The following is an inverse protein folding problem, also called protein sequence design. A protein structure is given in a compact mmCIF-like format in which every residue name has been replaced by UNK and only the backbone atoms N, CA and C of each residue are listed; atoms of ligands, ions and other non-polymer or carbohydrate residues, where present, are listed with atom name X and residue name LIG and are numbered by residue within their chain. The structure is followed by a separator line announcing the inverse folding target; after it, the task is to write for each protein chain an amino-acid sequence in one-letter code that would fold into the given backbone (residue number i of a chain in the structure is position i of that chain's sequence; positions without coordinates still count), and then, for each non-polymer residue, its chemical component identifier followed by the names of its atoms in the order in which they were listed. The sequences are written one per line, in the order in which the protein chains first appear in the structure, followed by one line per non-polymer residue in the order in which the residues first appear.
data_IF_491434944962
#
_entry.id   IF_491434944962
#
_cell.length_a   1.000
_cell.length_b   1.000
_cell.length_c   1.000
_cell.angle_alpha   90.00
_cell.angle_beta   90.00
_cell.angle_gamma   90.00
#
_symmetry.space_group_name_H-M   'P 1'
#
loop_
_entity.id
_entity.type
_entity.pdbx_description
1 polymer ?
#
# COMPACT_ATOMS: atom_id res chain seq x y z
N UNK A 1 3.34 43.22 -50.17
CA UNK A 1 3.47 43.09 -48.33
C UNK A 1 3.15 41.68 -48.29
N UNK A 2 3.08 40.86 -47.72
CA UNK A 2 2.43 39.41 -47.06
C UNK A 2 2.85 39.64 -45.93
N UNK A 3 1.99 39.72 -43.87
CA UNK A 3 2.16 39.67 -43.31
C UNK A 3 2.20 37.89 -42.82
N UNK A 4 3.35 38.04 -42.32
CA UNK A 4 3.30 36.65 -41.46
C UNK A 4 2.79 36.17 -40.34
N UNK A 5 1.75 35.89 -39.87
CA UNK A 5 1.72 35.80 -38.28
C UNK A 5 1.95 34.42 -37.78
N UNK A 6 2.69 34.71 -37.19
CA UNK A 6 3.57 33.96 -35.80
C UNK A 6 2.74 33.42 -34.99
N UNK A 7 1.99 32.27 -34.76
CA UNK A 7 0.93 31.30 -33.94
C UNK A 7 2.30 31.10 -33.00
N UNK A 8 1.92 31.43 -31.68
CA UNK A 8 2.63 31.13 -29.95
C UNK A 8 2.15 30.14 -30.01
N UNK A 9 2.00 28.47 -29.75
CA UNK A 9 1.15 27.53 -29.86
C UNK A 9 2.24 27.47 -28.04
N UNK A 10 1.33 27.95 -26.71
CA UNK A 10 1.90 28.11 -25.21
C UNK A 10 1.75 26.20 -24.80
N UNK A 11 2.38 25.47 -25.36
CA UNK A 11 2.14 24.12 -23.92
C UNK A 11 2.06 24.30 -23.12
N UNK A 12 0.78 24.14 -22.03
CA UNK A 12 0.46 24.38 -20.85
C UNK A 12 0.47 22.52 -20.58
N UNK A 13 1.68 22.02 -20.07
CA UNK A 13 1.53 21.25 -19.56
C UNK A 13 0.87 20.99 -18.17
N UNK A 14 -0.30 20.36 -17.49
CA UNK A 14 -0.93 20.21 -16.47
C UNK A 14 0.18 19.15 -15.47
N UNK A 15 1.13 19.48 -14.98
CA UNK A 15 1.47 19.11 -14.02
C UNK A 15 0.50 17.87 -12.84
N UNK A 16 0.15 17.01 -13.09
CA UNK A 16 -1.08 15.90 -12.31
C UNK A 16 -0.26 15.25 -11.45
N UNK A 17 -0.46 16.21 -10.10
CA UNK A 17 0.47 15.13 -9.13
C UNK A 17 -0.34 14.13 -8.59
N UNK A 18 -0.08 12.78 -9.08
CA UNK A 18 -1.04 11.79 -8.97
C UNK A 18 -0.63 10.74 -7.21
N UNK A 19 0.61 11.96 -6.92
CA UNK A 19 0.56 11.77 -5.09
C UNK A 19 0.08 12.33 -4.39
N UNK A 20 -0.50 11.14 -3.42
CA UNK A 20 -1.60 11.46 -2.34
C UNK A 20 -0.46 12.39 -1.21
N UNK A 21 -1.23 13.85 -0.92
CA UNK A 21 -0.41 14.26 0.46
C UNK A 21 -1.47 13.89 1.27
N UNK A 22 -1.30 14.21 2.33
CA UNK A 22 -1.92 14.39 3.64
C UNK A 22 -2.77 15.18 3.76
N UNK A 23 -3.91 14.83 4.42
CA UNK A 23 -5.13 16.29 4.71
C UNK A 23 -4.36 17.69 5.41
N UNK A 24 -4.51 18.70 5.43
CA UNK A 24 -4.14 19.66 6.67
C UNK A 24 -3.03 19.62 6.84
N UNK A 25 -2.11 19.31 5.61
CA UNK A 25 -0.71 19.95 5.61
C UNK A 25 -0.47 21.07 4.98
N UNK A 26 0.55 21.68 5.63
CA UNK A 26 0.69 23.26 6.09
C UNK A 26 2.11 23.09 5.47
N UNK A 27 2.29 24.54 4.89
CA UNK A 27 3.62 24.85 3.96
C UNK A 27 4.81 24.14 4.63
N UNK A 28 4.71 24.53 6.50
CA UNK A 28 6.03 24.00 7.22
C UNK A 28 5.85 22.84 7.42
N UNK A 29 4.84 22.19 7.66
CA UNK A 29 5.14 20.71 7.38
C UNK A 29 6.16 19.99 6.52
N UNK A 30 5.61 20.57 5.60
CA UNK A 30 6.17 20.62 3.98
C UNK A 30 7.67 20.54 3.80
N UNK A 31 7.79 21.85 4.50
CA UNK A 31 9.85 22.31 4.39
C UNK A 31 10.00 21.22 5.43
N UNK A 32 9.45 21.24 6.62
CA UNK A 32 10.26 20.20 7.53
C UNK A 32 10.02 18.68 7.06
N UNK A 33 9.35 17.97 6.52
CA UNK A 33 9.35 16.95 5.51
C UNK A 33 10.76 16.80 4.77
N UNK A 34 10.43 17.42 3.76
CA UNK A 34 11.48 18.17 3.08
C UNK A 34 13.14 17.78 3.74
N UNK A 35 13.32 18.41 4.76
CA UNK A 35 14.85 19.07 5.45
C UNK A 35 14.90 17.61 5.89
N UNK A 36 13.68 16.86 6.46
CA UNK A 36 13.88 15.69 7.72
C UNK A 36 14.45 14.31 6.20
N UNK A 37 13.82 14.39 4.93
CA UNK A 37 14.15 13.28 3.90
C UNK A 37 15.86 14.10 3.41
N UNK A 38 16.02 14.86 2.99
CA UNK A 38 17.01 15.41 2.74
C UNK A 38 18.65 14.75 3.92
N UNK A 39 18.35 15.61 4.81
CA UNK A 39 19.23 14.87 6.21
C UNK A 39 19.32 13.67 6.37
N UNK A 40 18.32 12.88 6.34
CA UNK A 40 18.50 11.39 6.36
C UNK A 40 19.08 10.85 5.10
N UNK A 41 18.74 11.25 3.79
CA UNK A 41 19.04 10.48 2.71
C UNK A 41 20.58 10.96 2.86
N UNK A 42 21.46 11.87 3.16
CA UNK A 42 22.82 12.59 3.19
C UNK A 42 23.72 11.99 3.53
N UNK A 43 22.55 11.71 5.12
CA UNK A 43 23.76 10.79 6.06
C UNK A 43 23.84 9.29 5.79
N UNK A 44 22.58 8.47 4.87
CA UNK A 44 22.75 7.64 4.86
C UNK A 44 24.49 6.87 3.52
N UNK A 45 24.62 5.85 4.16
CA UNK A 45 26.31 5.21 2.73
C UNK A 45 25.47 5.15 1.70
N UNK A 46 26.29 5.07 0.91
CA UNK A 46 25.63 3.87 -0.50
C UNK A 46 25.17 2.51 -0.46
N UNK A 47 25.42 1.79 0.80
CA UNK A 47 25.06 0.27 0.83
C UNK A 47 23.37 0.88 1.57
N UNK A 48 23.63 1.80 2.70
CA UNK A 48 22.08 1.62 3.78
C UNK A 48 21.43 2.24 2.61
N UNK A 49 21.72 3.47 1.18
CA UNK A 49 20.64 3.62 0.44
C UNK A 49 20.07 2.58 -0.60
N UNK A 50 21.12 1.62 -0.66
CA UNK A 50 20.15 0.21 -1.45
C UNK A 50 19.36 -0.23 -0.20
N UNK A 51 19.66 -0.84 1.07
CA UNK A 51 18.97 -1.08 1.92
C UNK A 51 17.63 -0.70 2.08
N UNK A 52 17.20 0.78 1.97
CA UNK A 52 15.78 0.94 1.88
C UNK A 52 14.98 0.98 0.63
N UNK A 53 15.53 0.23 -0.56
CA UNK A 53 14.89 -0.52 -1.31
C UNK A 53 13.85 -1.88 -1.29
N UNK A 54 14.13 -2.21 -0.29
CA UNK A 54 14.13 -3.54 -0.04
C UNK A 54 13.13 -3.68 0.84
N UNK A 55 11.95 -4.18 1.19
CA UNK A 55 11.15 -5.09 1.75
C UNK A 55 10.79 -6.58 1.80
N UNK A 56 11.07 -6.78 3.12
CA UNK A 56 11.14 -8.09 3.60
C UNK A 56 10.26 -8.49 4.07
N UNK A 57 9.55 -10.28 3.87
CA UNK A 57 8.62 -11.00 4.56
C UNK A 57 9.47 -11.00 5.73
N UNK A 58 8.49 -11.23 6.87
CA UNK A 58 8.51 -12.05 7.91
C UNK A 58 7.49 -12.55 8.42
N UNK A 59 7.92 -14.14 8.59
CA UNK A 59 6.87 -15.15 8.90
C UNK A 59 7.19 -15.52 10.46
N UNK A 60 5.86 -15.65 11.45
CA UNK A 60 6.12 -16.00 12.81
C UNK A 60 5.30 -17.52 12.77
N UNK A 61 4.80 -18.03 12.00
CA UNK A 61 5.21 -19.35 11.70
C UNK A 61 6.44 -20.01 11.51
N UNK A 62 7.59 -19.36 11.06
CA UNK A 62 8.88 -19.96 10.84
C UNK A 62 9.83 -20.10 12.48
N UNK A 63 10.73 -20.74 12.49
CA UNK A 63 12.23 -20.87 13.56
C UNK A 63 12.60 -19.47 13.48
N UNK A 64 13.46 -20.16 15.04
CA UNK A 64 14.22 -18.79 15.80
C UNK A 64 15.15 -18.30 14.64
N UNK A 65 16.25 -19.58 13.80
CA UNK A 65 16.56 -18.65 13.14
C UNK A 65 16.32 -18.02 11.98
N UNK A 66 15.18 -18.04 11.35
CA UNK A 66 13.99 -17.34 10.46
C UNK A 66 14.31 -15.78 10.98
N UNK A 67 14.01 -15.79 11.93
CA UNK A 67 13.60 -14.51 13.16
C UNK A 67 15.18 -13.77 12.75
N UNK A 68 16.13 -14.50 13.25
CA UNK A 68 17.78 -13.99 13.66
C UNK A 68 18.29 -13.60 12.32
N UNK A 69 17.81 -14.24 10.70
CA UNK A 69 18.27 -13.64 9.57
C UNK A 69 17.45 -12.40 9.53
N UNK A 70 16.10 -11.85 9.42
CA UNK A 70 15.42 -10.90 9.78
C UNK A 70 16.07 -9.85 10.59
N UNK A 71 16.66 -9.81 11.45
CA UNK A 71 17.34 -9.18 12.68
C UNK A 71 18.64 -9.24 12.01
N UNK A 72 19.36 -9.67 11.01
CA UNK A 72 20.43 -9.20 10.81
C UNK A 72 20.11 -8.54 9.25
N UNK A 73 18.85 -8.84 8.57
CA UNK A 73 19.25 -7.91 7.33
C UNK A 73 18.44 -6.89 8.07
N UNK A 74 17.90 -6.00 9.31
CA UNK A 74 17.66 -5.08 9.59
C UNK A 74 18.78 -4.41 10.24
N UNK A 75 19.66 -5.17 11.24
CA UNK A 75 20.34 -4.18 11.95
C UNK A 75 21.63 -3.85 10.78
N UNK A 76 22.15 -4.99 9.77
CA UNK A 76 22.82 -4.68 9.20
C UNK A 76 22.84 -4.63 7.88
N UNK A 77 22.08 -4.47 7.15
CA UNK A 77 21.73 -4.10 5.55
C UNK A 77 20.93 -3.08 5.87
N UNK A 78 20.11 -2.61 6.54
CA UNK A 78 19.35 -1.23 6.91
C UNK A 78 18.40 -0.93 6.07
N UNK A 79 17.47 -1.89 5.62
CA UNK A 79 16.03 -2.44 4.74
C UNK A 79 15.33 -1.29 4.93
N UNK A 80 14.32 -0.75 4.29
CA UNK A 80 13.67 0.07 3.99
C UNK A 80 12.14 -0.55 4.70
N UNK A 81 11.84 -1.63 4.62
CA UNK A 81 10.40 -1.90 5.61
C UNK A 81 10.53 -3.56 5.44
N UNK A 82 9.05 -4.01 6.45
CA UNK A 82 8.90 -5.64 6.22
C UNK A 82 7.67 -5.61 5.77
N UNK A 83 7.03 -6.38 5.43
CA UNK A 83 6.21 -7.59 5.49
C UNK A 83 5.48 -8.69 6.34
N UNK A 84 4.79 -8.02 7.08
CA UNK A 84 4.06 -8.94 8.49
C UNK A 84 3.43 -10.16 7.73
N UNK A 85 3.66 -11.56 8.30
CA UNK A 85 2.71 -12.67 7.40
C UNK A 85 2.28 -13.83 8.50
N UNK A 86 1.66 -14.27 8.32
CA UNK A 86 0.67 -15.25 9.04
C UNK A 86 0.34 -15.15 10.71
N UNK A 87 -0.68 -15.68 11.44
CA UNK A 87 -0.98 -15.51 12.39
C UNK A 87 -0.37 -15.90 13.80
N UNK A 88 0.09 -14.47 14.23
CA UNK A 88 0.54 -14.41 15.87
C UNK A 88 0.88 -13.06 15.95
N UNK A 89 -0.54 -12.46 16.15
CA UNK A 89 -0.42 -10.55 16.11
C UNK A 89 0.78 -10.49 17.49
N UNK A 90 0.68 -11.23 18.69
CA UNK A 90 1.44 -10.67 19.90
C UNK A 90 2.91 -10.65 19.52
N UNK A 91 3.68 -11.38 18.72
CA UNK A 91 4.75 -11.89 18.22
C UNK A 91 4.94 -10.96 17.48
N UNK A 92 4.22 -10.33 16.40
CA UNK A 92 4.69 -9.30 15.33
C UNK A 92 4.82 -8.25 15.76
N UNK A 93 3.75 -7.90 16.61
CA UNK A 93 3.88 -6.27 17.58
C UNK A 93 5.15 -6.60 18.66
N UNK A 94 5.67 -7.72 18.63
CA UNK A 94 6.96 -7.74 19.35
C UNK A 94 8.27 -7.57 19.05
N UNK A 95 8.15 -7.99 17.43
CA UNK A 95 9.18 -8.05 16.66
C UNK A 95 9.43 -6.50 15.94
N UNK A 96 8.21 -6.32 15.67
CA UNK A 96 7.40 -4.30 14.99
C UNK A 96 8.54 -3.21 15.87
N UNK A 97 8.16 -3.56 17.34
CA UNK A 97 8.62 -2.76 18.49
C UNK A 97 9.60 -2.96 18.28
N UNK A 98 10.53 -3.97 18.55
CA UNK A 98 12.15 -4.41 18.78
C UNK A 98 12.59 -3.74 17.36
N UNK A 99 12.15 -3.66 16.19
CA UNK A 99 13.07 -3.56 14.31
C UNK A 99 12.93 -1.89 14.76
N UNK A 100 12.02 -1.59 15.07
CA UNK A 100 12.06 -0.21 15.22
C UNK A 100 12.80 0.61 15.99
N UNK A 101 13.26 0.37 17.30
CA UNK A 101 14.11 0.66 18.18
C UNK A 101 15.00 0.65 17.66
N UNK A 102 15.62 -0.51 16.81
CA UNK A 102 16.48 -0.33 16.57
C UNK A 102 17.32 0.15 15.11
N UNK A 103 16.10 0.45 13.95
CA UNK A 103 16.41 0.72 12.64
C UNK A 103 16.98 2.68 12.88
N UNK A 104 17.56 3.37 12.21
CA UNK A 104 18.35 4.31 12.37
C UNK A 104 17.11 5.05 10.88
N UNK A 105 16.77 4.47 10.31
CA UNK A 105 15.51 5.10 9.51
C UNK A 105 14.04 3.96 10.21
N UNK A 106 12.95 4.80 10.34
CA UNK A 106 11.76 4.31 10.71
C UNK A 106 11.32 3.03 9.46
N UNK A 107 11.33 1.93 9.90
CA UNK A 107 10.83 1.13 9.03
C UNK A 107 9.38 1.12 8.65
N UNK A 108 9.10 0.59 6.90
CA UNK A 108 7.92 0.74 6.29
C UNK A 108 7.38 -0.79 6.93
N UNK A 109 6.16 -0.55 7.79
CA UNK A 109 5.42 -1.77 8.15
C UNK A 109 4.31 -2.16 7.73
N UNK A 110 4.26 -3.24 6.57
CA UNK A 110 3.42 -3.77 5.59
C UNK A 110 2.28 -4.95 5.92
N UNK A 111 1.24 -4.51 5.35
CA UNK A 111 0.77 -6.15 5.69
C UNK A 111 -0.48 -5.96 4.25
N UNK A 112 -1.12 -7.43 3.89
CA UNK A 112 -2.41 -7.39 2.93
C UNK A 112 -3.28 -7.63 4.28
N UNK A 113 -4.08 -6.25 4.25
CA UNK A 113 -5.56 -6.35 4.86
C UNK A 113 -6.46 -5.84 4.27
N UNK A 114 -7.02 -6.10 3.07
CA UNK A 114 -7.95 -6.11 1.94
C UNK A 114 -9.25 -6.33 2.58
N UNK A 115 -9.47 -6.55 4.11
CA UNK A 115 -10.83 -7.58 4.21
C UNK A 115 -10.51 -7.59 5.82
N UNK A 116 -9.93 -6.15 6.21
CA UNK A 116 -8.84 -6.14 7.92
C UNK A 116 -8.07 -7.01 8.08
N UNK A 117 -6.72 -6.99 8.71
CA UNK A 117 -6.07 -7.86 9.51
C UNK A 117 -6.06 -8.97 9.42
N UNK A 118 -7.50 -9.69 9.24
CA UNK A 118 -8.25 -11.10 9.32
C UNK A 118 -7.50 -11.61 8.58
N UNK A 119 -6.95 -10.99 7.30
CA UNK A 119 -6.52 -11.85 6.25
C UNK A 119 -4.95 -12.63 6.61
N UNK A 120 -4.62 -11.86 7.55
CA UNK A 120 -3.66 -12.61 8.11
C UNK A 120 -3.42 -13.06 9.57
N UNK A 121 -4.56 -12.43 10.10
CA UNK A 121 -4.13 -12.86 12.04
C UNK A 121 -5.88 -13.25 12.00
N UNK A 122 -6.44 -15.07 12.06
CA UNK A 122 -7.78 -15.40 12.11
C UNK A 122 -8.12 -14.73 13.51
N UNK A 123 -7.88 -14.12 14.38
CA UNK A 123 -8.36 -13.80 15.30
C UNK A 123 -9.28 -12.15 15.22
N UNK A 124 -8.69 -11.64 14.42
CA UNK A 124 -9.01 -10.32 14.21
C UNK A 124 -10.31 -10.05 13.61
N UNK A 125 -11.18 -9.53 13.66
CA UNK A 125 -12.09 -8.68 12.83
C UNK A 125 -12.35 -9.05 11.36
N UNK A 126 -13.02 -9.67 10.93
CA UNK A 126 -13.54 -10.05 9.20
C UNK A 126 -14.47 -9.16 8.94
N UNK A 127 -13.88 -8.48 7.73
CA UNK A 127 -14.82 -7.09 6.74
C UNK A 127 -14.86 -8.42 5.75
N UNK A 128 -16.61 -7.30 5.14
CA UNK A 128 -16.94 -7.97 3.79
C UNK A 128 -15.28 -8.07 2.79
N UNK A 129 -15.83 -8.89 1.73
CA UNK A 129 -15.12 -8.72 0.31
C UNK A 129 -14.95 -7.81 -0.43
N UNK A 130 -13.91 -7.18 -1.08
CA UNK A 130 -14.69 -6.17 -2.12
C UNK A 130 -15.78 -6.29 -2.95
N UNK A 131 -15.86 -7.15 -3.05
CA UNK A 131 -16.99 -7.38 -4.64
C UNK A 131 -18.49 -7.16 -3.59
N UNK A 132 -18.35 -7.28 -2.35
CA UNK A 132 -19.78 -7.20 -1.44
C UNK A 132 -19.83 -5.79 -1.05
N UNK A 133 -18.65 -4.95 -0.92
CA UNK A 133 -18.68 -3.28 -0.73
C UNK A 133 -18.92 -2.82 -1.99
N UNK A 134 -18.47 -3.84 -3.00
CA UNK A 134 -18.72 -3.18 -4.67
C UNK A 134 -20.45 -2.94 -4.91
N UNK A 135 -21.29 -3.34 -4.18
CA UNK A 135 -22.90 -2.68 -4.50
C UNK A 135 -22.98 -2.40 -3.29
N UNK A 136 -22.27 -1.63 -2.28
CA UNK A 136 -22.81 -0.73 -1.64
C UNK A 136 -23.33 0.72 -2.22
N UNK A 137 -24.02 1.04 -2.26
CA UNK A 137 -24.30 2.62 -2.53
C UNK A 137 -23.78 3.59 -1.99
N UNK A 138 -23.77 3.97 -0.12
CA UNK A 138 -23.36 5.15 0.15
C UNK A 138 -21.69 4.39 0.48
N UNK A 139 -20.92 4.80 -0.32
CA UNK A 139 -19.44 4.80 -0.43
C UNK A 139 -18.72 5.02 1.19
N UNK A 140 -19.29 6.48 1.83
CA UNK A 140 -19.21 6.64 3.08
C UNK A 140 -19.24 5.17 4.28
N UNK A 141 -19.64 3.99 3.77
CA UNK A 141 -19.93 2.94 4.57
C UNK A 141 -18.52 2.20 4.21
N UNK A 142 -17.79 2.14 2.97
CA UNK A 142 -16.63 1.82 2.86
C UNK A 142 -15.01 2.45 3.76
N UNK A 143 -15.56 3.83 3.63
CA UNK A 143 -14.53 4.35 3.92
C UNK A 143 -14.61 4.48 5.16
N UNK A 144 -15.66 4.43 6.17
CA UNK A 144 -15.63 4.40 7.88
C UNK A 144 -15.19 2.43 8.13
N UNK A 145 -15.54 1.57 7.38
CA UNK A 145 -15.03 0.36 7.29
C UNK A 145 -13.08 0.37 7.18
N UNK A 146 -12.85 1.27 6.70
CA UNK A 146 -11.44 1.40 6.35
C UNK A 146 -10.57 2.24 7.14
N UNK A 147 -11.75 2.76 8.13
CA UNK A 147 -10.72 3.58 9.01
C UNK A 147 -10.62 2.40 10.27
N UNK A 148 -11.99 1.62 10.09
CA UNK A 148 -11.64 0.40 11.30
C UNK A 148 -10.61 -0.31 10.95
N UNK A 149 -10.03 -0.78 9.30
CA UNK A 149 -9.21 -1.43 9.25
C UNK A 149 -8.03 -0.90 9.92
N UNK A 150 -7.53 0.51 9.40
CA UNK A 150 -6.57 1.72 9.87
C UNK A 150 -6.26 1.20 11.50
N UNK A 151 -7.53 1.19 12.41
CA UNK A 151 -7.31 1.30 13.53
C UNK A 151 -6.69 -0.08 13.91
N UNK A 152 -6.82 -1.06 13.41
CA UNK A 152 -5.73 -2.61 13.79
C UNK A 152 -4.77 -2.41 13.40
N UNK A 153 -4.71 -1.87 11.95
CA UNK A 153 -3.26 -1.77 11.89
C UNK A 153 -2.22 -0.93 12.61
N UNK A 154 -2.72 0.16 13.25
CA UNK A 154 -1.78 0.85 13.74
C UNK A 154 -1.36 0.04 15.38
N UNK A 155 -2.65 -0.35 15.61
CA UNK A 155 -2.48 -1.10 16.84
C UNK A 155 -1.69 -2.46 16.81
N UNK A 156 -1.06 -2.65 15.76
CA UNK A 156 -0.43 -3.34 15.70
C UNK A 156 1.15 -3.22 15.01
N UNK A 157 1.38 -1.56 14.36
CA UNK A 157 2.68 -1.19 14.37
C UNK A 157 2.95 -1.05 12.82
N UNK A 158 1.66 -1.22 12.09
CA UNK A 158 1.56 -1.13 10.42
C UNK A 158 1.11 0.10 10.27
N UNK A 159 1.68 0.39 9.41
CA UNK A 159 1.68 1.98 8.76
C UNK A 159 1.65 1.72 7.21
N UNK A 160 1.47 0.91 6.40
CA UNK A 160 1.01 0.97 5.18
C UNK A 160 0.75 -0.76 4.77
N UNK A 161 -0.86 -0.14 4.63
CA UNK A 161 -1.52 -1.29 4.38
C UNK A 161 -1.65 -1.58 2.02
N UNK A 162 -1.15 -2.80 2.36
CA UNK A 162 -1.29 -3.25 0.57
C UNK A 162 -2.76 -3.40 0.04
N UNK A 163 -3.73 -2.18 0.33
CA UNK A 163 -4.55 -2.32 -0.39
C UNK A 163 -5.44 -0.45 -0.38
N UNK A 164 -6.43 -0.43 -1.22
CA UNK A 164 -7.17 -1.28 -2.14
C UNK A 164 -7.15 -1.89 -3.38
N UNK A 165 -7.71 -3.47 -3.60
CA UNK A 165 -7.52 -3.68 -5.06
C UNK A 165 -8.31 -2.68 -5.70
N UNK A 166 -8.09 -2.47 -7.18
CA UNK A 166 -8.54 -1.32 -7.94
C UNK A 166 -8.42 -2.34 -9.65
N UNK A 167 -8.59 -3.81 -9.45
CA UNK A 167 -8.41 -4.63 -10.68
C UNK A 167 -9.93 -4.40 -10.76
N UNK A 168 -10.25 -4.48 -11.84
CA UNK A 168 -11.76 -4.29 -12.92
C UNK A 168 -12.49 -5.97 -13.42
N UNK A 169 -12.75 -6.52 -12.32
CA UNK A 169 -13.25 -7.58 -12.62
C UNK A 169 -14.25 -8.14 -13.85
N UNK A 170 -14.08 -7.86 -15.00
CA UNK A 170 -14.45 -7.92 -16.46
C UNK A 170 -14.44 -9.55 -16.83
N UNK A 171 -13.63 -10.51 -16.52
CA UNK A 171 -13.75 -11.63 -16.70
C UNK A 171 -13.96 -12.84 -15.67
N UNK A 172 -15.41 -13.12 -15.76
CA UNK A 172 -15.84 -14.07 -14.29
C UNK A 172 -14.87 -15.26 -14.57
N UNK A 173 -14.53 -15.81 -14.93
CA UNK A 173 -13.37 -17.17 -14.59
C UNK A 173 -12.06 -16.22 -14.24
N UNK A 174 -11.73 -15.28 -14.05
CA UNK A 174 -10.49 -14.82 -13.59
C UNK A 174 -10.33 -15.45 -12.05
N UNK A 175 -9.04 -16.08 -11.82
CA UNK A 175 -8.98 -17.34 -10.81
C UNK A 175 -8.23 -16.39 -9.03
N UNK A 176 -8.14 -15.08 -9.57
CA UNK A 176 -6.93 -14.46 -8.35
C UNK A 176 -7.99 -13.31 -7.98
N UNK A 177 -8.30 -12.29 -9.00
CA UNK A 177 -9.30 -11.17 -8.23
C UNK A 177 -10.41 -11.41 -7.93
N UNK A 178 -11.69 -12.09 -8.76
CA UNK A 178 -12.82 -12.43 -8.07
C UNK A 178 -13.40 -11.72 -7.41
N UNK A 179 -13.70 -12.16 -6.39
CA UNK A 179 -14.08 -11.36 -4.48
C UNK A 179 -13.30 -10.37 -4.02
N UNK A 180 -12.30 -10.08 -4.60
CA UNK A 180 -11.14 -8.97 -4.47
C UNK A 180 -11.22 -7.95 -5.21
N UNK A 181 -11.86 -7.76 -6.21
CA UNK A 181 -12.49 -6.55 -6.92
C UNK A 181 -13.54 -6.02 -5.89
N UNK A 182 -13.99 -4.84 -6.30
CA UNK A 182 -15.08 -4.16 -6.10
C UNK A 182 -16.43 -4.23 -7.31
N UNK A 183 -15.73 -5.05 -8.56
CA UNK A 183 -16.76 -5.35 -9.59
C UNK A 183 -16.10 -4.77 -10.78
N UNK A 184 -16.83 -5.01 -11.96
CA UNK A 184 -16.48 -5.31 -13.20
C UNK A 184 -16.86 -3.61 -14.00
N UNK A 185 -17.43 -2.44 -13.02
CA UNK A 185 -17.67 -1.07 -14.13
C UNK A 185 -16.53 -0.31 -13.13
N UNK A 186 -15.85 0.23 -14.52
CA UNK A 186 -14.75 1.00 -13.79
C UNK A 186 -15.10 2.28 -12.33
N UNK A 187 -16.43 2.97 -13.08
CA UNK A 187 -16.66 3.78 -12.48
C UNK A 187 -17.08 3.59 -10.94
N UNK A 188 -17.38 2.17 -10.69
CA UNK A 188 -17.90 1.87 -9.15
C UNK A 188 -16.51 1.63 -8.58
N UNK A 189 -15.09 0.65 -9.17
CA UNK A 189 -14.24 0.28 -8.90
C UNK A 189 -13.80 1.88 -8.43
N UNK A 190 -13.38 2.45 -8.92
CA UNK A 190 -12.65 3.94 -8.86
C UNK A 190 -13.24 4.66 -7.51
N UNK A 191 -14.57 4.24 -7.52
CA UNK A 191 -15.49 5.46 -6.26
C UNK A 191 -14.88 4.97 -5.18
N UNK A 192 -15.78 3.58 -5.16
CA UNK A 192 -14.85 2.47 -4.04
C UNK A 192 -13.57 2.30 -3.53
N UNK A 193 -12.88 2.53 -4.48
CA UNK A 193 -11.11 2.49 -3.90
C UNK A 193 -10.78 3.72 -3.56
N UNK A 194 -11.14 4.48 -3.97
CA UNK A 194 -11.11 6.38 -3.43
C UNK A 194 -10.94 6.20 -2.00
N UNK A 195 -12.55 5.46 -1.59
CA UNK A 195 -13.03 5.76 -0.87
C UNK A 195 -12.98 4.78 0.69
N UNK A 196 -12.00 3.71 0.17
CA UNK A 196 -11.34 3.13 1.21
C UNK A 196 -9.74 3.51 0.95
N UNK A 197 -9.40 3.75 -0.06
CA UNK A 197 -8.05 4.25 0.75
C UNK A 197 -8.01 5.30 1.10
N UNK A 198 -9.26 6.73 0.98
CA UNK A 198 -9.35 7.92 1.91
C UNK A 198 -9.55 7.39 3.64
N UNK A 199 -10.52 6.30 3.82
CA UNK A 199 -10.37 5.94 5.13
C UNK A 199 -9.23 5.54 6.00
N UNK A 200 -8.69 4.41 4.95
CA UNK A 200 -7.07 4.59 5.66
C UNK A 200 -6.00 5.70 5.68
N UNK A 201 -5.82 6.47 4.77
CA UNK A 201 -5.68 7.41 4.55
C UNK A 201 -5.50 8.85 5.23
N UNK A 202 -6.99 9.00 5.77
CA UNK A 202 -7.00 10.02 6.90
C UNK A 202 -6.55 9.31 8.14
N UNK A 203 -7.11 7.68 8.60
CA UNK A 203 -6.56 7.31 9.50
C UNK A 203 -4.76 7.01 9.43
N UNK A 204 -4.25 8.06 9.01
CA UNK A 204 -2.50 7.53 8.78
C UNK A 204 -2.03 6.62 8.27
N UNK A 205 -2.49 5.33 7.67
CA UNK A 205 -2.32 4.39 7.04
C UNK A 205 -2.32 4.41 5.70
N UNK A 206 -0.83 3.80 4.90
CA UNK A 206 -0.82 4.24 3.98
C UNK A 206 -1.37 3.46 2.83
N UNK A 207 -2.21 3.73 2.04
CA UNK A 207 -2.53 3.09 0.70
C UNK A 207 -1.77 2.50 -0.24
N UNK A 208 -2.15 1.37 -0.79
CA UNK A 208 -1.35 1.29 -2.06
C UNK A 208 -2.08 0.54 -2.90
N UNK A 209 -2.78 1.23 -4.14
CA UNK A 209 -3.85 0.74 -4.80
C UNK A 209 -2.75 -0.93 -5.55
N UNK A 210 -3.71 -1.59 -5.94
CA UNK A 210 -3.18 -2.95 -7.07
C UNK A 210 -3.86 -3.25 -7.61
N UNK A 211 -4.15 -4.39 -8.44
CA UNK A 211 -2.16 -4.90 -9.13
C UNK A 211 -2.27 -4.17 -10.48
N UNK A 212 -1.30 -2.39 -10.92
CA UNK A 212 -0.64 -2.01 -11.79
C UNK A 212 -0.03 -3.02 -12.87
N UNK A 213 -0.31 -3.17 -13.85
CA UNK A 213 -1.44 -2.20 -14.63
C UNK A 213 -2.87 -2.65 -14.80
N UNK A 214 -3.16 -3.78 -14.16
CA UNK A 214 -4.54 -4.16 -13.76
C UNK A 214 -4.32 -6.04 -14.16
N UNK A 215 -4.82 -6.77 -13.39
CA UNK A 215 -5.24 -7.96 -13.05
C UNK A 215 -6.72 -8.82 -13.08
N UNK A 216 -7.40 -7.54 -13.31
CA UNK A 216 -8.81 -7.81 -13.87
C UNK A 216 -9.25 -8.83 -14.80
N UNK A 217 -8.49 -8.98 -16.04
CA UNK A 217 -8.74 -9.76 -17.09
C UNK A 217 -8.11 -10.97 -17.66
N UNK A 218 -7.08 -10.96 -16.79
CA UNK A 218 -6.10 -12.38 -16.60
C UNK A 218 -7.35 -13.64 -16.83
N UNK A 219 -6.64 -14.99 -17.23
CA UNK A 219 -7.66 -16.16 -17.00
C UNK A 219 -6.20 -16.90 -16.22
N UNK A 220 -5.20 -16.38 -15.91
CA UNK A 220 -4.04 -17.05 -15.09
C UNK A 220 -3.78 -16.36 -13.82
N UNK A 221 -3.42 -17.31 -13.03
CA UNK A 221 -2.56 -16.60 -11.63
C UNK A 221 -1.56 -16.50 -11.63
N UNK A 222 -0.83 -15.18 -11.42
CA UNK A 222 0.42 -14.48 -11.15
C UNK A 222 1.16 -15.50 -10.33
N UNK A 223 0.54 -16.18 -9.55
CA UNK A 223 1.35 -17.09 -8.71
C UNK A 223 2.08 -18.37 -8.92
N UNK A 224 1.45 -18.59 -9.92
CA UNK A 224 1.84 -19.81 -10.78
C UNK A 224 2.00 -19.66 -12.37
N UNK A 225 2.40 -18.40 -12.67
CA UNK A 225 2.53 -18.43 -14.20
C UNK A 225 2.56 -16.67 -14.32
N UNK A 226 3.17 -16.42 -15.72
CA UNK A 226 3.15 -15.61 -16.16
C UNK A 226 1.73 -14.52 -16.31
N UNK A 227 0.84 -13.72 -16.42
CA UNK A 227 -0.21 -13.19 -17.04
C UNK A 227 0.44 -11.91 -18.13
N UNK A 228 -0.70 -12.28 -19.33
CA UNK A 228 -0.99 -11.33 -20.06
C UNK A 228 -1.76 -10.56 -20.51
N UNK A 229 -2.19 -9.54 -21.06
CA UNK A 229 -3.41 -8.40 -21.06
C UNK A 229 -2.78 -7.92 -22.49
N UNK A 230 -3.76 -8.59 -23.44
CA UNK A 230 -3.17 -8.21 -25.36
C UNK A 230 -4.09 -7.57 -25.54
N UNK A 231 -4.75 -6.54 -24.67
CA UNK A 231 -5.63 -5.38 -25.74
C UNK A 231 -4.95 -4.12 -25.45
#
# INVERSE_FOLDING_TARGET
MKRLNLFLIILVSQSFLCQYQPKNLSNSDLRKANKWVDETYNALSQTERLGQLFIVAIYTNKDEAHISQIRNIVLNDKIGGLILMQDDAAREINLVNEFQSKSKVPLMIGMDAEWGVFQRIAKAHKYPWAITLGAVQDKNLIHDMAAKIAEDCKRMGINWDFAPVVDVNTNPNNPIIGNRSFGSDVNNVVNSALAYSNGLQDHKILAAIKHFPGHGDTDKDSHLDLPVVSH
#
